data_IF_513648471285
#
_entry.id   IF_513648471285
#
_cell.length_a   1.000
_cell.length_b   1.000
_cell.length_c   1.000
_cell.angle_alpha   90.00
_cell.angle_beta   90.00
_cell.angle_gamma   90.00
#
_symmetry.space_group_name_H-M   'P 1'
#
loop_
_entity.id
_entity.type
_entity.pdbx_description
1 polymer ?
#
# COMPACT_ATOMS: atom_id res chain seq x y z
N UNK A 1 -19.30 -20.94 12.33
CA UNK A 1 -18.80 -19.79 13.60
C UNK A 1 -17.26 -19.40 13.25
N UNK A 2 -16.94 -18.42 12.75
CA UNK A 2 -14.88 -18.28 12.75
C UNK A 2 -15.15 -17.65 13.94
N UNK A 3 -13.99 -18.49 14.98
CA UNK A 3 -13.78 -18.29 16.06
C UNK A 3 -13.25 -16.67 16.06
N UNK A 4 -14.13 -15.86 16.45
CA UNK A 4 -13.67 -14.06 16.73
C UNK A 4 -12.94 -13.49 17.18
N UNK A 5 -11.21 -14.72 17.86
CA UNK A 5 -10.41 -14.36 18.33
C UNK A 5 -9.26 -13.72 17.87
N UNK A 6 -9.24 -14.04 16.65
CA UNK A 6 -8.20 -13.43 15.39
C UNK A 6 -8.71 -12.63 14.61
N UNK A 7 -8.69 -11.26 14.60
CA UNK A 7 -9.25 -10.40 12.89
C UNK A 7 -8.18 -11.65 11.92
N UNK A 8 -9.14 -12.01 10.72
CA UNK A 8 -8.50 -11.97 9.70
C UNK A 8 -8.01 -11.10 8.86
N UNK A 9 -6.98 -10.37 8.87
CA UNK A 9 -6.78 -9.15 7.94
C UNK A 9 -6.52 -9.41 6.22
N UNK A 10 -6.85 -11.03 6.18
CA UNK A 10 -5.93 -11.72 4.22
C UNK A 10 -6.78 -9.90 3.56
N UNK A 11 -8.24 -10.00 3.90
CA UNK A 11 -8.91 -9.10 2.70
C UNK A 11 -8.43 -7.88 2.49
N UNK A 12 -7.91 -7.21 3.85
CA UNK A 12 -7.05 -5.92 3.83
C UNK A 12 -5.71 -5.76 3.24
N UNK A 13 -4.75 -6.84 3.36
CA UNK A 13 -3.48 -7.05 2.87
C UNK A 13 -3.39 -7.58 1.62
N UNK A 14 -4.43 -8.15 1.35
CA UNK A 14 -4.21 -8.46 -0.38
C UNK A 14 -4.93 -7.04 -1.09
N UNK A 15 -6.27 -6.88 -0.76
CA UNK A 15 -6.27 -5.45 -1.18
C UNK A 15 -4.69 -3.52 -1.28
N UNK A 16 -4.27 -4.06 -0.20
CA UNK A 16 -3.35 -3.45 -0.41
C UNK A 16 -2.52 -3.10 -0.96
N UNK A 17 -1.92 -4.76 -1.19
CA UNK A 17 -0.86 -4.89 -2.74
C UNK A 17 -1.56 -4.67 -4.13
N UNK A 18 -2.60 -4.70 -4.39
CA UNK A 18 -3.62 -4.23 -5.55
C UNK A 18 -3.51 -2.86 -5.30
N UNK A 19 -3.57 -2.16 -4.00
CA UNK A 19 -3.25 -0.88 -4.18
C UNK A 19 -1.91 -0.20 -4.84
N UNK A 20 -0.95 -0.63 -4.07
CA UNK A 20 0.58 -0.35 -4.75
C UNK A 20 0.86 -0.59 -5.51
N UNK A 21 0.48 -1.64 -6.49
CA UNK A 21 0.20 -2.12 -7.66
C UNK A 21 -0.17 -1.24 -9.11
N UNK A 22 -2.01 -0.55 -8.62
CA UNK A 22 -2.44 0.45 -9.06
C UNK A 22 -1.83 1.45 -9.49
N UNK A 23 -1.37 2.14 -7.84
CA UNK A 23 -0.16 3.30 -8.46
C UNK A 23 0.45 3.29 -9.08
N UNK A 24 1.60 2.01 -9.29
CA UNK A 24 2.57 1.68 -9.75
C UNK A 24 2.43 1.79 -11.37
N UNK A 25 1.07 2.03 -11.70
CA UNK A 25 0.65 1.57 -13.27
C UNK A 25 0.28 3.05 -13.30
N UNK A 26 -0.18 3.84 -12.67
CA UNK A 26 -0.42 5.01 -12.89
C UNK A 26 0.68 5.94 -12.64
N UNK A 27 1.62 5.80 -11.93
CA UNK A 27 2.89 6.34 -12.08
C UNK A 27 3.60 6.55 -13.81
N UNK A 28 3.95 5.40 -13.75
CA UNK A 28 4.00 4.24 -15.12
C UNK A 28 3.13 5.62 -17.13
N UNK A 29 2.02 4.93 -16.44
CA UNK A 29 1.36 6.00 -17.17
C UNK A 29 1.67 7.51 -17.74
N UNK A 30 1.49 8.01 -16.45
CA UNK A 30 2.05 9.72 -16.32
C UNK A 30 3.21 10.04 -16.46
N UNK A 31 4.36 9.42 -16.26
CA UNK A 31 5.74 9.82 -16.71
C UNK A 31 5.92 9.41 -18.37
N UNK A 32 4.87 8.87 -18.92
CA UNK A 32 5.17 9.07 -20.48
C UNK A 32 4.44 10.45 -20.80
N UNK A 33 3.62 11.01 -20.28
CA UNK A 33 2.35 11.78 -21.13
C UNK A 33 3.08 13.33 -20.47
N UNK A 34 3.30 13.25 -19.22
CA UNK A 34 3.59 14.51 -17.92
C UNK A 34 5.15 15.00 -18.15
N UNK A 35 5.61 16.58 -18.06
CA UNK A 35 6.48 16.59 -17.55
C UNK A 35 7.33 16.31 -17.00
N UNK A 36 8.65 15.84 -16.50
CA UNK A 36 9.44 15.24 -15.55
C UNK A 36 9.40 15.94 -14.21
N UNK A 37 9.12 17.55 -14.00
CA UNK A 37 9.05 17.70 -12.48
C UNK A 37 7.97 17.76 -12.18
N UNK A 38 6.43 17.49 -12.47
CA UNK A 38 5.38 16.85 -11.94
C UNK A 38 5.34 15.24 -11.73
N UNK A 39 6.88 14.49 -12.45
CA UNK A 39 6.68 13.01 -12.37
C UNK A 39 7.60 13.17 -10.99
N UNK A 40 8.25 13.96 -10.84
CA UNK A 40 9.16 14.02 -9.72
C UNK A 40 8.38 14.30 -8.19
N UNK A 41 7.37 15.03 -8.34
CA UNK A 41 6.57 15.53 -6.87
C UNK A 41 5.64 14.00 -6.94
N UNK A 42 5.17 13.57 -8.30
CA UNK A 42 4.57 12.29 -8.03
C UNK A 42 5.03 11.19 -7.37
N UNK A 43 6.57 11.03 -8.13
CA UNK A 43 6.71 9.77 -7.44
C UNK A 43 7.16 10.19 -5.76
N UNK A 44 7.54 11.12 -5.02
CA UNK A 44 7.08 12.06 -3.78
C UNK A 44 6.75 11.28 -3.25
N UNK A 45 5.00 11.81 -3.23
CA UNK A 45 3.76 11.28 -2.53
C UNK A 45 3.69 9.97 -2.71
N UNK A 46 3.84 9.63 -3.88
CA UNK A 46 3.64 7.97 -4.53
C UNK A 46 4.93 6.89 -3.09
N UNK A 47 5.85 7.34 -3.09
CA UNK A 47 6.72 6.27 -1.92
C UNK A 47 6.44 7.03 -0.75
N UNK A 48 5.90 7.87 0.07
CA UNK A 48 5.01 8.15 1.51
C UNK A 48 4.38 7.34 1.10
N UNK A 49 3.08 7.16 0.66
CA UNK A 49 1.98 6.53 0.80
C UNK A 49 2.01 5.25 0.50
N UNK A 50 2.70 4.64 -0.15
CA UNK A 50 3.25 3.16 -0.11
C UNK A 50 4.20 2.62 1.28
N UNK A 51 5.11 3.31 1.37
CA UNK A 51 5.62 3.32 3.08
C UNK A 51 4.81 3.39 3.77
N UNK A 52 3.57 4.24 3.75
CA UNK A 52 2.52 4.02 5.09
C UNK A 52 1.30 2.88 4.43
N UNK A 53 0.83 2.42 3.81
CA UNK A 53 0.97 1.10 3.78
C UNK A 53 1.72 -0.21 4.15
N UNK A 54 2.79 -0.81 3.82
CA UNK A 54 3.87 -1.34 3.99
C UNK A 54 4.15 -1.17 5.69
N UNK A 55 3.53 0.04 6.23
CA UNK A 55 3.71 0.29 7.89
C UNK A 55 2.07 -0.51 8.66
N UNK A 56 1.29 -0.23 7.73
CA UNK A 56 0.33 -0.77 8.45
C UNK A 56 -0.09 -2.48 8.08
N UNK A 57 0.57 -2.61 6.90
CA UNK A 57 0.71 -4.30 6.78
C UNK A 57 1.58 -5.01 7.65
N UNK A 58 2.59 -4.44 8.00
CA UNK A 58 3.30 -5.11 8.80
C UNK A 58 2.71 -5.09 10.14
N UNK A 59 2.05 -3.64 10.20
CA UNK A 59 1.19 -3.74 11.80
C UNK A 59 0.38 -4.71 12.14
N UNK A 60 -0.41 -5.02 10.96
CA UNK A 60 -1.55 -6.19 10.72
C UNK A 60 -0.81 -7.67 11.05
N UNK A 61 0.18 -7.81 10.17
CA UNK A 61 0.83 -8.96 10.19
C UNK A 61 1.20 -9.22 11.42
N UNK A 62 1.87 -8.59 12.54
CA UNK A 62 2.78 -8.36 13.53
C UNK A 62 1.83 -8.44 14.84
N UNK A 63 0.03 -8.13 14.48
CA UNK A 63 -0.57 -7.76 15.83
C UNK A 63 -1.01 -8.84 16.44
N UNK A 64 -0.48 -10.45 15.93
CA UNK A 64 -0.24 -11.31 17.49
C UNK A 64 0.75 -11.64 18.09
N UNK A 65 1.42 -10.87 18.06
CA UNK A 65 3.12 -10.99 18.80
C UNK A 65 2.84 -10.23 20.09
N UNK A 66 1.77 -9.23 20.32
CA UNK A 66 1.88 -7.95 21.14
C UNK A 66 0.52 -8.35 22.53
N UNK A 67 0.03 -9.75 22.57
CA UNK A 67 -1.21 -9.77 23.12
C UNK A 67 -0.52 -11.60 24.54
#
# INVERSE_FOLDING_TARGET
>A
MIDARHPNYSEILFQAEELKDLITKFEKNISLQVPQGIVSQLSVAKNRFVNWIEEVEFTLEHFEEYD
#
